data_IF_694319575666
#
_entry.id   IF_694319575666
#
_cell.length_a   1.000
_cell.length_b   1.000
_cell.length_c   1.000
_cell.angle_alpha   90.00
_cell.angle_beta   90.00
_cell.angle_gamma   90.00
#
_symmetry.space_group_name_H-M   'P 1'
#
loop_
_entity.id
_entity.type
_entity.pdbx_description
1 polymer ?
#
# COMPACT_ATOMS: atom_id res chain seq x y z
N UNK A 1 -8.73 10.94 1.11
CA UNK A 1 -9.23 10.98 0.43
C UNK A 1 -9.22 9.96 -0.45
N UNK A 2 -9.96 9.15 -1.07
CA UNK A 2 -10.48 7.62 -1.74
C UNK A 2 -9.56 7.50 -3.04
N UNK A 3 -8.20 7.45 -3.21
CA UNK A 3 -7.32 6.98 -4.22
C UNK A 3 -8.10 5.98 -5.35
N UNK A 4 -7.95 6.22 -6.35
CA UNK A 4 -7.95 4.68 -7.09
C UNK A 4 -6.99 4.30 -7.73
N UNK A 5 -6.14 3.07 -8.17
CA UNK A 5 -5.08 2.38 -8.53
C UNK A 5 -4.84 3.15 -9.91
N UNK A 6 -3.39 3.84 -10.17
CA UNK A 6 -3.08 4.78 -11.39
C UNK A 6 -3.47 3.42 -12.53
N UNK A 7 -3.80 3.83 -13.45
CA UNK A 7 -4.34 3.42 -14.11
C UNK A 7 -2.87 2.32 -14.97
N UNK A 8 -1.51 2.83 -15.70
CA UNK A 8 -0.65 2.10 -15.45
C UNK A 8 -0.13 1.40 -15.15
N UNK A 9 -0.60 1.66 -13.41
CA UNK A 9 0.15 0.58 -12.23
C UNK A 9 -0.92 -0.79 -12.55
N UNK A 10 -2.50 -0.46 -12.31
CA UNK A 10 -2.83 -1.41 -12.88
C UNK A 10 -2.82 -2.07 -13.91
N UNK A 11 -2.69 -1.86 -15.52
CA UNK A 11 -2.17 -2.23 -16.17
C UNK A 11 -0.85 -3.33 -16.30
N UNK A 12 0.25 -2.43 -15.72
CA UNK A 12 1.41 -3.32 -15.36
C UNK A 12 1.03 -4.52 -14.58
N UNK A 13 0.15 -4.28 -13.21
CA UNK A 13 -0.34 -5.84 -12.63
C UNK A 13 -0.89 -6.47 -13.19
N UNK A 14 -1.60 -6.41 -14.06
CA UNK A 14 -2.61 -7.26 -14.82
C UNK A 14 -1.20 -7.84 -16.46
N UNK A 15 -0.85 -7.63 -16.43
CA UNK A 15 0.75 -8.02 -17.19
C UNK A 15 1.26 -9.05 -16.51
N UNK A 16 1.61 -8.73 -15.21
CA UNK A 16 2.96 -9.41 -14.26
C UNK A 16 1.67 -10.65 -13.66
N UNK A 17 0.58 -10.46 -13.17
CA UNK A 17 -0.40 -11.13 -12.56
C UNK A 17 -1.83 -11.02 -12.92
N UNK A 18 -1.86 -11.89 -14.24
CA UNK A 18 -3.03 -11.87 -14.47
C UNK A 18 -4.53 -12.35 -14.07
N UNK A 19 -4.44 -13.30 -13.15
CA UNK A 19 -5.12 -13.95 -12.15
C UNK A 19 -5.63 -13.58 -11.07
N UNK A 20 -4.81 -12.45 -10.74
CA UNK A 20 -4.52 -11.32 -9.20
C UNK A 20 -5.35 -10.22 -9.28
N UNK A 21 -6.64 -10.07 -8.46
CA UNK A 21 -7.12 -9.37 -8.21
C UNK A 21 -6.16 -7.78 -7.63
N UNK A 22 -5.70 -6.61 -8.40
CA UNK A 22 -5.16 -5.63 -8.74
C UNK A 22 -5.42 -5.41 -7.38
N UNK A 23 -6.39 -5.08 -6.90
CA UNK A 23 -6.96 -4.58 -5.36
C UNK A 23 -6.57 -5.10 -4.29
N UNK A 24 -6.18 -6.77 -4.35
CA UNK A 24 -5.49 -7.78 -3.54
C UNK A 24 -3.69 -7.14 -3.33
N UNK A 25 -3.43 -7.04 -4.60
CA UNK A 25 -2.04 -6.51 -4.71
C UNK A 25 -1.77 -4.60 -4.39
N UNK A 26 -2.68 -3.68 -4.01
CA UNK A 26 -1.92 -2.59 -4.08
C UNK A 26 -3.24 -1.67 -3.46
N UNK A 27 -3.04 -1.90 -2.21
CA UNK A 27 -4.73 -1.33 -1.16
C UNK A 27 -4.31 0.04 -1.42
N UNK A 28 -5.63 0.85 -1.46
CA UNK A 28 -5.98 1.81 -1.83
C UNK A 28 -6.57 2.52 -0.69
N UNK A 29 -5.28 3.79 0.08
CA UNK A 29 -5.38 4.34 1.52
C UNK A 29 -5.10 3.50 2.60
N UNK A 30 -5.27 4.64 3.73
CA UNK A 30 -3.82 3.92 4.74
C UNK A 30 -5.05 2.34 5.72
N UNK A 31 -6.29 2.74 5.16
CA UNK A 31 -6.76 1.39 6.19
C UNK A 31 -7.14 0.39 5.15
N UNK A 32 -6.50 0.47 3.71
CA UNK A 32 -6.51 -1.13 3.29
C UNK A 32 -5.20 -1.11 3.30
N UNK A 33 -4.23 -0.30 3.60
CA UNK A 33 -2.88 -0.88 3.99
C UNK A 33 -2.33 -1.25 4.72
N UNK A 34 -2.95 -1.01 6.38
CA UNK A 34 -3.07 -1.54 7.11
C UNK A 34 -3.44 -3.00 7.15
N UNK A 35 -4.42 -3.10 6.88
CA UNK A 35 -4.94 -4.09 6.70
C UNK A 35 -4.36 -5.31 6.07
N UNK A 36 -3.90 -4.63 5.10
CA UNK A 36 -2.69 -5.61 4.35
C UNK A 36 -1.84 -5.75 5.16
N UNK A 37 -0.70 -5.01 5.57
CA UNK A 37 0.41 -5.32 6.33
C UNK A 37 0.19 -6.09 7.80
N UNK A 38 -1.28 -6.24 8.68
CA UNK A 38 -1.60 -6.91 9.09
C UNK A 38 -1.72 -9.07 8.58
N UNK A 39 -2.17 -8.78 7.67
CA UNK A 39 -2.40 -10.20 6.79
C UNK A 39 -1.67 -10.85 6.34
N UNK A 40 -0.25 -9.77 6.04
CA UNK A 40 1.05 -10.51 6.25
C UNK A 40 1.94 -10.88 7.13
N UNK A 41 1.71 -10.38 8.23
CA UNK A 41 2.14 -10.46 9.25
C UNK A 41 1.67 -11.75 10.16
N UNK A 42 0.53 -12.12 9.89
CA UNK A 42 -0.24 -13.14 10.12
C UNK A 42 0.67 -14.70 9.90
N UNK A 43 0.99 -14.49 7.94
CA UNK A 43 1.60 -15.32 7.67
C UNK A 43 3.18 -15.45 7.85
N UNK A 44 3.88 -14.09 8.48
CA UNK A 44 4.87 -14.80 9.07
C UNK A 44 5.84 -13.29 8.56
N UNK A 45 5.55 -12.43 7.47
CA UNK A 45 5.94 -11.53 7.26
C UNK A 45 6.52 -10.54 8.28
N UNK A 46 7.78 -10.18 8.10
CA UNK A 46 8.30 -8.91 8.91
C UNK A 46 8.87 -7.51 8.60
N UNK A 47 9.24 -8.01 7.41
CA UNK A 47 10.00 -6.43 6.82
C UNK A 47 8.83 -6.23 5.59
N UNK A 48 8.50 -5.02 5.70
CA UNK A 48 7.74 -4.11 4.50
C UNK A 48 8.38 -2.74 3.95
N UNK A 49 8.35 -2.66 2.71
CA UNK A 49 8.57 -1.52 2.05
C UNK A 49 7.19 -0.73 1.05
N UNK A 50 7.07 0.30 1.75
CA UNK A 50 5.57 0.95 1.59
C UNK A 50 6.09 2.73 0.91
N UNK A 51 5.35 2.55 -0.22
CA UNK A 51 5.77 3.55 -1.18
C UNK A 51 4.60 4.19 -1.69
N UNK A 52 4.33 5.79 -1.80
CA UNK A 52 2.85 5.99 -3.18
C UNK A 52 2.77 5.35 -4.07
N UNK A 53 2.09 5.28 -4.60
CA UNK A 53 1.33 4.60 -6.15
C UNK A 53 2.53 5.94 -6.81
N UNK A 54 1.59 7.27 -6.38
CA UNK A 54 2.53 8.10 -7.12
C UNK A 54 2.81 8.96 -6.90
N UNK A 55 3.74 9.84 -6.78
CA UNK A 55 4.61 11.10 -5.90
C UNK A 55 3.45 11.66 -5.52
N UNK A 56 3.60 12.10 -4.12
CA UNK A 56 2.77 12.80 -3.07
C UNK A 56 3.10 14.38 -3.66
N UNK A 57 1.91 15.26 -3.23
CA UNK A 57 2.30 16.63 -3.26
C UNK A 57 2.89 17.53 -2.65
N UNK A 58 2.94 16.77 -1.45
CA UNK A 58 4.51 16.44 -0.26
C UNK A 58 4.96 15.53 0.30
N UNK A 59 6.18 14.95 0.14
CA UNK A 59 6.94 14.40 1.15
C UNK A 59 6.97 14.31 2.60
N UNK A 60 7.32 15.33 2.72
CA UNK A 60 6.93 15.75 4.86
C UNK A 60 5.65 15.23 4.75
N UNK A 61 4.93 15.81 4.60
CA UNK A 61 3.28 15.21 4.96
C UNK A 61 2.94 13.77 4.88
N UNK A 62 3.20 13.03 3.70
CA UNK A 62 3.30 11.90 3.40
C UNK A 62 4.24 11.49 4.39
N UNK A 63 5.44 11.62 5.26
CA UNK A 63 6.29 10.90 6.02
C UNK A 63 5.36 11.03 7.56
N UNK A 64 4.95 12.25 7.68
CA UNK A 64 3.95 12.71 8.75
C UNK A 64 2.88 11.36 8.85
N UNK A 65 2.22 11.27 8.00
CA UNK A 65 1.07 10.39 8.06
C UNK A 65 1.76 9.15 7.93
N UNK A 66 2.66 8.44 7.09
CA UNK A 66 3.16 7.28 7.06
C UNK A 66 3.64 6.74 8.85
N UNK A 67 4.21 7.74 9.06
CA UNK A 67 4.97 7.30 11.02
C UNK A 67 3.27 7.40 11.61
N UNK A 68 2.22 8.42 11.66
CA UNK A 68 1.30 7.73 12.06
C UNK A 68 0.26 6.55 12.05
N UNK A 69 0.40 6.62 10.52
CA UNK A 69 -0.34 5.28 10.48
C UNK A 69 -0.17 3.65 10.73
N UNK A 70 1.72 3.81 10.59
CA UNK A 70 2.33 2.64 10.32
C UNK A 70 3.30 2.56 11.48
N UNK A 71 3.70 3.08 12.57
CA UNK A 71 4.12 3.18 13.58
C UNK A 71 3.83 2.25 14.47
N UNK A 72 2.59 2.22 14.95
CA UNK A 72 1.56 1.49 15.73
C UNK A 72 1.07 0.13 15.63
N UNK A 73 1.76 0.09 14.83
CA UNK A 73 1.65 -1.63 13.85
C UNK A 73 3.21 -2.10 14.11
N UNK A 74 4.52 -1.55 13.88
CA UNK A 74 5.43 -2.21 14.18
C UNK A 74 5.53 -2.84 15.52
N UNK A 75 6.03 -4.14 15.64
CA UNK A 75 5.54 -5.32 16.27
C UNK A 75 7.21 -5.61 17.03
#
# INVERSE_FOLDING_TARGET
MGGNIPSELAAALRRRRPDADPAALVPVGWDALRRHIKDYIAVGVSKFVVRPATSPPSWADFIDQFATELLPIET
#
